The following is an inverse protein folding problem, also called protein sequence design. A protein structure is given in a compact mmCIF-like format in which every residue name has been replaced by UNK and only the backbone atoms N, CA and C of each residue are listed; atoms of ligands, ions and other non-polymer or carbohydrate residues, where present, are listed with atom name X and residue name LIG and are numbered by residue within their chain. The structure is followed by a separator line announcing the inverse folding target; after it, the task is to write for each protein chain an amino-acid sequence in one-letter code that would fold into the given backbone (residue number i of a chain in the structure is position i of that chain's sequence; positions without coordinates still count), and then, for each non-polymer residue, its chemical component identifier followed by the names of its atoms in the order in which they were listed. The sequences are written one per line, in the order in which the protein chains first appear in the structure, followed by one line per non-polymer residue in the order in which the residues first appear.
data_IF_931653425937
#
_entry.id   IF_931653425937
#
_cell.length_a   1.000
_cell.length_b   1.000
_cell.length_c   1.000
_cell.angle_alpha   90.00
_cell.angle_beta   90.00
_cell.angle_gamma   90.00
#
_symmetry.space_group_name_H-M   'P 1'
#
loop_
_entity.id
_entity.type
_entity.pdbx_description
1 polymer ?
#
# COMPACT_ATOMS: atom_id res chain seq x y z
N UNK A 1 19.00 63.01 -8.51
CA UNK A 1 18.01 61.95 -9.49
C UNK A 1 18.79 61.28 -8.65
N UNK A 2 17.48 60.37 -8.26
CA UNK A 2 17.72 58.73 -8.07
C UNK A 2 16.79 57.76 -8.37
N UNK A 3 17.62 56.90 -9.35
CA UNK A 3 17.19 56.15 -9.99
C UNK A 3 16.52 54.61 -9.21
N UNK A 4 15.23 54.67 -9.35
CA UNK A 4 14.61 53.41 -8.68
C UNK A 4 14.71 52.28 -9.77
N UNK A 5 15.65 51.25 -9.17
CA UNK A 5 15.47 50.09 -9.88
C UNK A 5 14.62 49.10 -9.46
N UNK A 6 13.16 49.09 -9.81
CA UNK A 6 12.29 47.88 -10.02
C UNK A 6 12.94 46.82 -10.33
N UNK A 7 13.33 45.49 -9.41
CA UNK A 7 13.68 44.22 -9.44
C UNK A 7 12.47 43.60 -9.53
N UNK A 8 12.10 42.88 -10.86
CA UNK A 8 11.03 42.00 -11.21
C UNK A 8 11.05 40.82 -10.69
N UNK A 9 10.42 40.47 -9.78
CA UNK A 9 10.92 38.76 -9.04
C UNK A 9 10.11 37.86 -10.02
N UNK A 10 10.62 37.08 -10.70
CA UNK A 10 9.87 36.56 -11.85
C UNK A 10 10.13 34.89 -10.87
N UNK A 11 8.62 35.04 -10.35
CA UNK A 11 8.24 33.43 -9.25
C UNK A 11 8.45 32.64 -10.38
N UNK A 12 8.95 31.34 -10.41
CA UNK A 12 9.07 30.44 -11.15
C UNK A 12 8.07 29.27 -10.07
N UNK A 13 6.93 29.44 -10.85
CA UNK A 13 5.98 28.06 -10.48
C UNK A 13 5.95 26.97 -10.92
N UNK A 14 7.11 26.53 -10.43
CA UNK A 14 7.38 24.69 -10.57
C UNK A 14 5.71 23.55 -10.23
N UNK A 15 4.79 23.47 -10.96
CA UNK A 15 4.17 22.28 -10.57
C UNK A 15 4.81 20.80 -10.05
N UNK A 16 4.64 20.50 -8.84
CA UNK A 16 4.83 19.47 -8.75
C UNK A 16 3.88 18.46 -8.54
N UNK A 17 3.91 17.70 -9.43
CA UNK A 17 2.83 16.25 -10.09
C UNK A 17 3.25 15.46 -9.05
N UNK A 18 1.92 15.16 -8.17
CA UNK A 18 1.66 14.47 -7.66
C UNK A 18 2.13 13.20 -8.26
N UNK A 19 3.29 11.83 -7.75
CA UNK A 19 3.09 10.79 -8.55
C UNK A 19 2.39 9.98 -7.91
N UNK A 20 1.93 8.80 -9.13
CA UNK A 20 0.52 8.16 -9.06
C UNK A 20 0.55 6.32 -9.59
N UNK A 21 0.26 5.45 -9.13
CA UNK A 21 0.65 3.83 -9.64
C UNK A 21 -0.85 3.81 -9.42
N UNK A 22 -1.54 2.52 -10.65
CA UNK A 22 -2.48 1.52 -10.50
C UNK A 22 -2.20 0.32 -10.01
N UNK A 23 -2.55 -0.49 -9.62
CA UNK A 23 -2.13 -1.97 -9.56
C UNK A 23 -3.70 -2.53 -9.59
N UNK A 24 -3.30 -3.35 -10.38
CA UNK A 24 -4.78 -4.39 -10.29
C UNK A 24 -4.34 -5.90 -9.43
N UNK A 25 -5.56 -5.91 -8.52
CA UNK A 25 -5.76 -7.03 -7.85
C UNK A 25 -6.35 -8.02 -8.24
N UNK A 26 -6.12 -9.28 -8.16
CA UNK A 26 -6.66 -10.33 -8.48
C UNK A 26 -6.47 -11.90 -6.82
N UNK A 27 -7.35 -12.24 -7.29
CA UNK A 27 -7.43 -12.94 -5.87
C UNK A 27 -6.50 -14.34 -6.15
N UNK A 28 -6.30 -14.60 -5.05
CA UNK A 28 -4.76 -15.55 -4.93
C UNK A 28 -5.65 -17.18 -4.92
N UNK A 29 -6.69 -17.00 -5.10
CA UNK A 29 -7.06 -18.67 -4.47
C UNK A 29 -8.18 -19.09 -5.90
N UNK A 30 -8.53 -17.88 -6.70
CA UNK A 30 -9.36 -18.27 -7.92
C UNK A 30 -8.53 -17.86 -9.02
N UNK A 31 -7.92 -18.52 -9.81
CA UNK A 31 -7.21 -18.14 -11.43
C UNK A 31 -7.61 -17.31 -12.20
N UNK A 32 -6.99 -16.36 -12.32
CA UNK A 32 -7.42 -14.88 -13.26
C UNK A 32 -8.23 -13.89 -12.78
N UNK A 33 -9.00 -14.52 -11.32
CA UNK A 33 -10.12 -13.40 -10.97
C UNK A 33 -9.66 -11.99 -10.59
N UNK A 34 -10.18 -10.87 -11.38
CA UNK A 34 -9.87 -9.79 -11.16
C UNK A 34 -10.67 -9.19 -9.98
N UNK A 35 -10.57 -8.61 -8.90
CA UNK A 35 -10.89 -8.37 -7.45
C UNK A 35 -11.18 -7.07 -7.98
N UNK A 36 -10.17 -5.82 -8.02
CA UNK A 36 -10.35 -4.45 -8.64
C UNK A 36 -8.94 -3.99 -8.65
N UNK A 37 -8.83 -2.94 -8.35
CA UNK A 37 -7.66 -2.13 -8.51
C UNK A 37 -7.49 -0.76 -7.59
N UNK A 38 -5.80 -0.85 -7.16
CA UNK A 38 -6.00 0.19 -6.05
C UNK A 38 -4.91 1.62 -6.68
N UNK A 39 -5.07 2.61 -6.49
CA UNK A 39 -4.47 3.74 -6.35
C UNK A 39 -3.31 4.27 -5.31
N UNK A 40 -2.42 4.45 -5.76
CA UNK A 40 -1.34 4.56 -4.71
C UNK A 40 -1.20 6.40 -5.55
N UNK A 41 -0.99 7.43 -4.44
CA UNK A 41 -0.88 8.59 -4.86
C UNK A 41 0.11 9.28 -3.88
N UNK A 42 1.41 9.74 -3.68
CA UNK A 42 2.23 10.98 -2.84
C UNK A 42 1.53 11.76 -2.23
N UNK A 43 1.40 12.26 -1.48
CA UNK A 43 1.28 13.65 -0.62
C UNK A 43 2.23 14.03 0.16
N UNK A 44 2.22 15.25 0.70
CA UNK A 44 3.30 15.79 1.75
C UNK A 44 3.08 14.98 3.02
N UNK A 45 2.19 13.97 3.13
CA UNK A 45 1.89 13.17 4.45
C UNK A 45 2.35 11.57 4.58
N UNK A 46 2.69 11.53 3.23
CA UNK A 46 3.20 9.92 2.48
C UNK A 46 2.44 9.40 1.72
N UNK A 47 1.91 8.02 1.63
CA UNK A 47 1.66 7.71 0.50
C UNK A 47 0.24 7.04 0.86
N UNK A 48 -0.74 8.13 0.06
CA UNK A 48 -2.44 7.97 0.68
C UNK A 48 -3.17 6.58 -0.84
N UNK A 49 -3.08 5.47 -0.28
CA UNK A 49 -3.38 4.11 -0.83
C UNK A 49 -4.92 4.17 -0.95
N UNK A 50 -5.65 3.98 -2.27
CA UNK A 50 -7.35 4.43 -2.22
C UNK A 50 -7.57 3.13 -3.04
N UNK A 51 -8.41 2.05 -2.55
CA UNK A 51 -8.43 0.54 -3.12
C UNK A 51 -9.99 0.90 -3.39
N UNK A 52 -10.46 0.48 -5.14
CA UNK A 52 -11.81 0.33 -5.65
C UNK A 52 -11.46 -1.10 -6.07
N UNK A 53 -11.72 -2.43 -4.52
CA UNK A 53 -11.98 -3.56 -4.39
C UNK A 53 -13.50 -4.02 -4.61
N UNK A 54 -13.47 -5.27 -4.62
CA UNK A 54 -14.94 -6.00 -4.74
C UNK A 54 -14.33 -7.07 -4.41
N UNK A 55 -16.36 -8.09 -3.92
CA UNK A 55 -16.10 -9.43 -3.61
C UNK A 55 -14.50 -10.46 -3.05
N UNK A 56 -14.42 -9.04 -1.89
CA UNK A 56 -13.84 -9.89 -0.18
C UNK A 56 -14.81 -9.92 0.58
N UNK A 57 -14.24 -10.79 1.46
CA UNK A 57 -15.20 -10.80 2.64
C UNK A 57 -15.39 -9.83 3.48
N UNK A 58 -16.37 -10.00 4.18
CA UNK A 58 -16.71 -8.56 4.80
C UNK A 58 -16.00 -8.22 5.99
N UNK A 59 -15.57 -7.48 6.11
CA UNK A 59 -14.57 -6.98 7.56
C UNK A 59 -13.28 -6.09 7.36
N UNK A 60 -12.58 -6.49 8.71
CA UNK A 60 -11.34 -5.74 8.47
C UNK A 60 -9.65 -7.47 8.08
N UNK A 61 -9.15 -7.03 6.84
CA UNK A 61 -8.20 -7.58 6.43
C UNK A 61 -6.98 -7.25 6.90
N UNK A 62 -5.59 -7.87 6.80
CA UNK A 62 -4.20 -7.76 7.04
C UNK A 62 -3.74 -7.33 5.38
N UNK A 63 -3.29 -6.22 5.33
CA UNK A 63 -3.11 -5.77 4.01
C UNK A 63 -1.69 -5.09 4.38
N UNK A 64 -0.58 -5.69 3.51
CA UNK A 64 1.00 -5.45 3.46
C UNK A 64 1.30 -5.31 1.69
N UNK A 65 2.52 -4.87 1.30
CA UNK A 65 3.35 -4.66 0.98
C UNK A 65 4.54 -6.02 1.54
N UNK A 66 4.56 -6.82 0.39
CA UNK A 66 5.53 -7.97 0.25
C UNK A 66 6.89 -8.07 -1.03
N UNK A 67 8.08 -8.34 -0.83
CA UNK A 67 9.49 -7.92 -0.84
C UNK A 67 9.09 -8.36 -2.38
N UNK A 68 8.84 -9.25 -2.98
CA UNK A 68 8.77 -9.54 -4.11
C UNK A 68 7.68 -9.27 -5.24
N UNK A 69 7.55 -8.90 -6.67
CA UNK A 69 6.95 -8.70 -7.32
C UNK A 69 6.26 -9.80 -8.26
N UNK A 70 5.73 -10.71 -7.15
CA UNK A 70 4.66 -12.04 -7.90
C UNK A 70 3.66 -12.32 -7.06
N UNK A 71 2.38 -12.94 -8.09
CA UNK A 71 1.50 -13.39 -7.12
C UNK A 71 1.20 -15.19 -7.17
N UNK A 72 2.33 -15.75 -8.06
CA UNK A 72 2.26 -17.38 -7.79
C UNK A 72 1.72 -17.95 -7.08
N UNK A 73 1.58 -19.19 -6.97
CA UNK A 73 1.67 -20.06 -5.57
C UNK A 73 0.37 -19.66 -4.66
N UNK A 74 -0.45 -19.24 -4.56
CA UNK A 74 -1.65 -18.99 -4.05
C UNK A 74 -0.35 -17.19 -3.34
N UNK A 75 -0.14 -16.63 -3.94
CA UNK A 75 0.36 -15.16 -3.52
C UNK A 75 1.61 -15.65 -2.27
N UNK A 76 2.09 -16.93 -2.48
CA UNK A 76 3.53 -17.15 -1.62
C UNK A 76 5.15 -16.68 -2.06
N UNK A 77 4.94 -16.66 -3.35
CA UNK A 77 6.23 -16.14 -4.05
C UNK A 77 6.20 -14.49 -3.92
N UNK A 78 5.57 -14.18 -3.42
CA UNK A 78 5.60 -12.79 -2.87
C UNK A 78 6.69 -12.45 -1.71
N UNK A 79 6.70 -13.30 -1.21
CA UNK A 79 8.33 -13.51 0.51
C UNK A 79 7.67 -12.91 1.63
N UNK A 80 7.94 -12.23 2.66
CA UNK A 80 7.80 -11.97 3.35
C UNK A 80 7.25 -10.79 3.32
N UNK A 81 6.79 -9.92 4.27
CA UNK A 81 6.47 -8.02 4.12
C UNK A 81 7.98 -7.44 3.80
N UNK A 82 7.62 -6.76 2.91
CA UNK A 82 8.46 -5.62 2.91
C UNK A 82 9.48 -4.70 3.69
N UNK A 83 10.83 -5.11 3.89
CA UNK A 83 11.24 -5.00 4.97
C UNK A 83 13.18 -4.40 4.56
N UNK A 84 13.14 -3.49 3.94
CA UNK A 84 14.40 -3.60 3.17
C UNK A 84 15.59 -2.99 4.77
N UNK A 85 14.96 -2.90 5.68
CA UNK A 85 15.71 -2.23 7.53
C UNK A 85 15.66 -3.57 8.24
N UNK A 86 15.38 -4.44 7.63
CA UNK A 86 15.62 -5.85 8.65
C UNK A 86 15.26 -5.45 10.02
N UNK A 87 14.19 -4.77 10.30
CA UNK A 87 13.32 -5.05 11.47
C UNK A 87 13.12 -6.25 11.90
N UNK A 88 12.57 -7.16 11.31
CA UNK A 88 12.16 -8.23 11.64
C UNK A 88 10.99 -8.62 12.67
N UNK A 89 10.29 -7.39 12.80
CA UNK A 89 9.48 -7.26 13.69
C UNK A 89 7.78 -6.44 12.84
N UNK A 90 6.64 -6.99 13.16
CA UNK A 90 5.41 -6.63 12.35
C UNK A 90 4.90 -5.31 13.78
N UNK A 91 4.61 -4.37 13.58
CA UNK A 91 4.49 -3.18 14.09
C UNK A 91 3.30 -2.30 13.21
N UNK A 92 2.93 -2.45 12.44
CA UNK A 92 1.74 -1.75 12.00
C UNK A 92 2.69 -0.31 11.30
N UNK A 93 1.79 0.29 10.85
CA UNK A 93 1.85 1.56 9.65
C UNK A 93 2.62 2.48 10.35
N UNK A 94 2.46 2.60 11.46
CA UNK A 94 3.20 3.82 12.57
C UNK A 94 4.28 3.59 13.36
N UNK A 95 5.11 1.83 14.11
CA UNK A 95 5.98 2.22 14.48
C UNK A 95 7.20 1.88 13.59
N UNK A 96 8.15 1.31 14.29
CA UNK A 96 9.44 1.11 13.76
C UNK A 96 9.37 -0.64 13.18
N UNK A 97 8.21 -1.26 13.10
CA UNK A 97 8.55 -2.52 11.90
C UNK A 97 8.72 -2.55 10.44
N UNK A 98 8.25 -3.60 9.93
CA UNK A 98 8.69 -3.48 8.41
C UNK A 98 7.84 -2.20 7.94
N UNK A 99 8.49 -1.99 6.95
CA UNK A 99 7.73 -1.00 6.10
C UNK A 99 6.68 -0.97 5.21
N UNK A 100 6.69 -2.33 4.99
CA UNK A 100 5.40 -2.73 3.64
C UNK A 100 4.20 -3.19 5.05
N UNK A 101 4.36 -2.91 6.35
CA UNK A 101 2.89 -2.85 7.57
C UNK A 101 2.38 -1.64 7.32
N UNK A 102 0.83 -1.95 6.61
CA UNK A 102 0.09 -1.11 6.22
C UNK A 102 -1.37 -0.53 7.02
N UNK A 103 -1.96 0.39 7.42
CA UNK A 103 -3.06 0.35 7.62
C UNK A 103 -4.11 -1.05 7.52
N UNK A 104 -4.75 -1.65 7.87
CA UNK A 104 -5.55 -2.90 7.88
C UNK A 104 -6.45 -2.34 6.89
N UNK A 105 -7.33 -3.27 6.03
CA UNK A 105 -8.44 -2.98 4.61
C UNK A 105 -9.47 -3.01 5.41
N UNK A 106 -10.46 -2.01 5.29
CA UNK A 106 -11.81 -2.37 5.85
C UNK A 106 -13.01 -2.86 4.14
N UNK A 107 -13.08 -3.81 4.46
CA UNK A 107 -13.96 -4.56 3.62
C UNK A 107 -15.70 -4.08 4.32
N UNK A 108 -17.07 -3.50 3.38
CA UNK A 108 -18.14 -3.41 3.83
C UNK A 108 -18.38 -5.09 3.58
N UNK A 109 -20.31 -4.63 3.94
CA UNK A 109 -21.53 -5.87 3.87
C UNK A 109 -21.51 -6.55 2.38
N UNK A 110 -21.04 -5.47 1.38
CA UNK A 110 -21.31 -5.70 -0.13
C UNK A 110 -19.78 -6.26 -0.52
N UNK A 111 -18.74 -6.70 0.21
CA UNK A 111 -17.71 -6.71 0.08
C UNK A 111 -16.31 -6.17 -0.69
N UNK A 112 -16.54 -4.97 -0.51
CA UNK A 112 -15.91 -3.72 -1.53
C UNK A 112 -15.40 -3.50 -0.23
N UNK A 113 -14.10 -2.79 -0.73
CA UNK A 113 -13.43 -1.79 -0.24
C UNK A 113 -12.75 -0.96 -1.01
N UNK A 114 -13.14 0.68 -0.15
CA UNK A 114 -12.92 2.26 -0.91
C UNK A 114 -12.61 2.68 -0.20
N UNK A 115 -12.39 2.62 1.06
CA UNK A 115 -11.69 3.69 2.09
C UNK A 115 -10.41 4.18 2.22
N UNK A 116 -10.11 4.80 1.58
CA UNK A 116 -8.91 5.17 1.25
C UNK A 116 -7.47 5.46 3.07
N UNK A 117 -6.42 4.82 2.53
CA UNK A 117 -5.66 4.76 3.69
C UNK A 117 -4.38 5.36 3.81
N UNK A 118 -3.57 5.81 4.75
CA UNK A 118 -2.32 6.78 4.64
C UNK A 118 -1.52 5.78 4.85
N UNK A 119 -0.03 5.70 4.31
CA UNK A 119 0.83 5.06 5.16
C UNK A 119 2.25 5.64 4.73
N UNK A 120 2.51 6.56 6.06
CA UNK A 120 3.10 8.08 6.02
C UNK A 120 4.65 7.64 5.97
N UNK A 121 5.05 6.16 6.16
CA UNK A 121 7.00 5.92 5.99
C UNK A 121 6.75 6.04 4.34
N UNK A 122 6.06 5.51 3.54
CA UNK A 122 5.97 5.23 2.04
C UNK A 122 5.79 6.39 0.96
N UNK A 123 6.30 6.18 -0.34
CA UNK A 123 6.74 6.86 -1.67
C UNK A 123 6.18 5.87 -2.68
N UNK A 124 5.63 6.55 -3.92
CA UNK A 124 5.11 5.48 -5.19
C UNK A 124 6.97 4.86 -5.79
N UNK A 125 7.89 6.04 -5.41
CA UNK A 125 9.13 5.19 -5.99
C UNK A 125 10.13 4.08 -4.96
N UNK A 126 9.47 4.08 -3.75
CA UNK A 126 9.71 3.22 -2.63
C UNK A 126 9.39 1.40 -2.97
N UNK A 127 7.80 1.76 -3.53
CA UNK A 127 7.16 0.38 -3.15
C UNK A 127 7.55 -0.37 -4.62
N UNK A 128 7.19 0.24 -5.94
CA UNK A 128 8.01 -0.36 -7.17
C UNK A 128 8.75 -2.11 -6.97
N UNK A 129 8.69 -2.63 -7.19
CA UNK A 129 9.10 -4.14 -7.82
C UNK A 129 8.65 -5.14 -6.45
N UNK A 130 7.24 -4.66 -5.58
CA UNK A 130 6.84 -5.38 -4.70
C UNK A 130 5.68 -6.01 -5.06
N UNK A 131 5.33 -6.49 -4.06
CA UNK A 131 3.45 -7.11 -4.49
C UNK A 131 2.47 -6.72 -3.36
N UNK A 132 1.28 -6.15 -3.21
CA UNK A 132 0.53 -5.87 -2.65
C UNK A 132 -0.09 -7.45 -2.24
N UNK A 133 -0.54 -7.58 -0.97
CA UNK A 133 -1.50 -8.38 -0.08
C UNK A 133 -2.77 -8.18 0.32
N UNK A 134 -3.53 -9.00 -0.01
CA UNK A 134 -4.37 -9.01 1.07
C UNK A 134 -4.67 -10.58 1.97
N UNK A 135 -5.09 -10.25 3.11
CA UNK A 135 -4.36 -11.52 4.34
C UNK A 135 -6.21 -11.64 4.55
N UNK A 136 -6.67 -13.34 4.95
CA UNK A 136 -8.22 -13.60 5.42
C UNK A 136 -8.61 -13.03 6.58
N UNK A 137 -7.55 -12.89 7.62
CA UNK A 137 -7.77 -12.53 8.81
C UNK A 137 -7.79 -10.76 9.05
N UNK A 138 -7.73 -10.08 9.80
CA UNK A 138 -7.29 -8.98 10.57
C UNK A 138 -6.07 -8.93 10.76
N UNK A 139 -5.30 -7.27 10.99
CA UNK A 139 -4.17 -7.32 11.31
C UNK A 139 -4.00 -6.80 12.75
N UNK A 140 -3.39 -7.20 13.96
CA UNK A 140 -3.11 -6.31 15.06
C UNK A 140 -2.00 -5.41 15.36
N UNK A 141 -1.46 -5.53 14.40
CA UNK A 141 0.08 -4.78 14.09
C UNK A 141 1.23 -5.01 15.44
N UNK A 142 1.13 -6.78 15.80
CA UNK A 142 2.03 -6.81 16.25
C UNK A 142 2.65 -8.35 16.06
N UNK A 143 3.48 -9.05 16.40
CA UNK A 143 4.09 -10.07 16.05
C UNK A 143 3.35 -11.47 16.36
N UNK A 144 2.49 -11.07 17.89
CA UNK A 144 1.61 -12.04 18.41
C UNK A 144 0.36 -11.86 18.69
N UNK A 145 -0.77 -12.24 17.85
CA UNK A 145 -0.64 -13.82 17.17
C UNK A 145 0.37 -13.28 15.85
N UNK A 146 1.59 -14.16 15.17
CA UNK A 146 2.11 -13.88 14.18
C UNK A 146 2.04 -12.99 13.36
N UNK A 147 2.45 -12.35 12.68
CA UNK A 147 2.10 -11.14 11.66
C UNK A 147 0.89 -10.56 12.17
N UNK A 148 0.78 -10.24 13.17
CA UNK A 148 -1.14 -9.78 12.90
C UNK A 148 -2.04 -10.60 12.96
N UNK A 149 -1.83 -11.73 12.81
CA UNK A 149 -2.75 -12.75 12.67
C UNK A 149 -3.29 -12.43 11.60
N UNK A 150 -3.00 -11.99 10.36
CA UNK A 150 -3.38 -12.31 8.92
C UNK A 150 -4.07 -13.58 8.26
N UNK A 151 -2.97 -14.60 8.47
CA UNK A 151 -2.87 -15.96 8.03
C UNK A 151 -3.10 -15.86 6.66
N UNK A 152 -3.90 -16.74 6.29
CA UNK A 152 -3.84 -17.46 4.52
C UNK A 152 -4.03 -15.62 3.76
N UNK A 153 -3.37 -15.80 2.39
CA UNK A 153 -3.62 -14.69 1.64
C UNK A 153 -4.80 -15.33 0.24
N UNK A 154 -5.59 -13.94 0.43
CA UNK A 154 -6.70 -14.14 -0.34
C UNK A 154 -6.62 -13.48 -1.82
N UNK A 155 -6.05 -12.10 -1.60
CA UNK A 155 -5.63 -11.55 -2.70
C UNK A 155 -4.28 -10.79 -3.16
N UNK A 156 -4.07 -10.75 -4.51
CA UNK A 156 -2.54 -9.87 -4.50
C UNK A 156 -2.61 -9.21 -5.56
N UNK A 157 -1.75 -8.50 -5.67
CA UNK A 157 -1.64 -7.45 -6.93
C UNK A 157 -0.18 -6.99 -7.19
N UNK A 158 0.60 -6.87 -8.34
CA UNK A 158 2.04 -6.89 -8.24
C UNK A 158 2.02 -5.11 -8.73
N UNK A 159 3.07 -4.53 -7.85
CA UNK A 159 3.37 -2.94 -8.14
C UNK A 159 4.80 -3.42 -9.29
N UNK A 160 4.75 -3.00 -10.47
CA UNK A 160 5.22 -2.89 -11.76
C UNK A 160 6.12 -1.44 -11.15
#
# INVERSE_FOLDING_TARGET
MKTLHILLGLTLSYSVFASTLEVNVYSATQADKKLGHIHFKDTAYGLVITPHLSQLPQGLHGFHLHEYAKCSHKAQDAGNHFDPQKTNTHQGPYQGGHLGDLPALFVNEKGEASTPILAPKLKTDMIRQTAVIIHEGSDSYADNPKLGGGGARIACGVVD
#
